data_IF_699570337785
#
_entry.id   IF_699570337785
#
_cell.length_a   1.000
_cell.length_b   1.000
_cell.length_c   1.000
_cell.angle_alpha   90.00
_cell.angle_beta   90.00
_cell.angle_gamma   90.00
#
_symmetry.space_group_name_H-M   'P 1'
#
loop_
_entity.id
_entity.type
_entity.pdbx_description
1 polymer ?
#
# COMPACT_ATOMS: atom_id res chain seq x y z
N UNK A 1 25.34 44.25 -41.99
CA UNK A 1 24.48 44.26 -40.67
C UNK A 1 23.26 44.96 -41.33
N UNK A 2 21.95 43.49 -41.56
CA UNK A 2 20.64 44.11 -42.01
C UNK A 2 19.84 42.99 -41.58
N UNK A 3 18.88 43.30 -40.53
CA UNK A 3 17.88 42.27 -39.68
C UNK A 3 16.67 42.22 -40.95
N UNK A 4 16.77 40.45 -40.93
CA UNK A 4 15.19 40.62 -41.37
C UNK A 4 14.46 39.99 -39.73
N UNK A 5 13.35 40.72 -39.50
CA UNK A 5 12.26 40.15 -38.30
C UNK A 5 11.24 39.45 -39.33
N UNK A 6 11.33 37.89 -39.07
CA UNK A 6 10.15 37.63 -39.21
C UNK A 6 9.51 37.15 -38.21
N UNK A 7 8.20 37.69 -38.41
CA UNK A 7 7.13 37.77 -37.31
C UNK A 7 6.50 36.16 -38.03
N UNK A 8 6.35 34.90 -37.13
CA UNK A 8 5.69 33.96 -36.95
C UNK A 8 3.76 34.47 -36.37
N UNK A 9 2.82 33.74 -36.69
CA UNK A 9 1.48 33.93 -37.32
C UNK A 9 1.08 33.41 -35.83
N UNK A 10 0.25 34.03 -34.87
CA UNK A 10 -0.43 33.68 -33.91
C UNK A 10 -1.41 33.11 -34.15
N UNK A 11 -1.41 31.49 -34.57
CA UNK A 11 -2.61 30.62 -34.78
C UNK A 11 -3.52 30.71 -33.54
N UNK A 12 -4.51 30.72 -33.78
CA UNK A 12 -5.79 30.62 -32.72
C UNK A 12 -5.78 29.10 -32.93
N UNK A 13 -5.34 28.32 -32.13
CA UNK A 13 -5.67 27.24 -31.69
C UNK A 13 -6.98 27.11 -30.22
N UNK A 14 -8.10 26.43 -31.03
CA UNK A 14 -9.17 26.29 -29.97
C UNK A 14 -7.96 25.67 -29.18
N UNK A 15 -8.14 26.09 -27.66
CA UNK A 15 -7.69 25.57 -26.34
C UNK A 15 -8.67 24.41 -26.26
N UNK A 16 -9.02 23.38 -26.74
CA UNK A 16 -9.19 22.47 -26.42
C UNK A 16 -9.30 22.19 -24.64
N UNK A 17 -10.28 22.84 -24.12
CA UNK A 17 -10.96 23.02 -22.47
C UNK A 17 -10.74 21.47 -22.10
N UNK A 18 -9.43 20.92 -21.66
CA UNK A 18 -9.70 19.91 -21.09
C UNK A 18 -10.11 20.18 -19.59
N UNK A 19 -11.13 19.95 -19.08
CA UNK A 19 -11.79 19.99 -17.96
C UNK A 19 -11.06 19.02 -17.12
N UNK A 20 -9.62 19.53 -16.57
CA UNK A 20 -9.35 18.35 -15.57
C UNK A 20 -10.30 18.82 -14.49
N UNK A 21 -11.23 17.97 -14.48
CA UNK A 21 -12.13 17.58 -13.38
C UNK A 21 -10.48 17.21 -12.56
N UNK A 22 -10.79 18.11 -11.38
CA UNK A 22 -9.77 18.10 -10.62
C UNK A 22 -10.31 17.40 -9.69
N UNK A 23 -10.09 16.20 -9.42
CA UNK A 23 -10.79 15.42 -8.42
C UNK A 23 -10.08 15.80 -7.80
N UNK A 24 -10.82 16.93 -6.61
CA UNK A 24 -9.83 17.12 -5.01
C UNK A 24 -10.77 16.03 -4.44
N UNK A 25 -9.85 15.26 -4.81
CA UNK A 25 -9.79 13.92 -3.75
C UNK A 25 -9.00 14.65 -2.60
N UNK A 26 -9.14 15.07 -1.49
CA UNK A 26 -8.85 15.45 -0.27
C UNK A 26 -9.25 14.33 0.46
N UNK A 27 -8.96 13.10 -0.08
CA UNK A 27 -8.85 12.03 0.85
C UNK A 27 -7.30 12.63 1.65
N UNK A 28 -7.76 13.28 2.58
CA UNK A 28 -6.94 13.28 3.84
C UNK A 28 -6.36 11.89 4.05
N UNK A 29 -5.07 11.82 3.64
CA UNK A 29 -4.32 10.74 3.67
C UNK A 29 -4.24 10.65 5.18
N UNK A 30 -4.57 10.10 6.26
CA UNK A 30 -4.53 9.80 7.36
C UNK A 30 -2.95 9.57 7.83
N UNK A 31 -2.09 10.54 8.44
CA UNK A 31 -0.28 10.03 7.74
C UNK A 31 -0.15 8.66 9.06
N UNK A 32 -0.47 7.28 8.28
CA UNK A 32 -0.50 6.26 9.31
C UNK A 32 1.20 6.08 10.06
N UNK A 33 1.22 6.16 11.29
CA UNK A 33 2.54 6.49 11.91
C UNK A 33 3.32 5.44 12.03
N UNK A 34 4.43 5.23 12.43
CA UNK A 34 5.07 4.05 12.68
C UNK A 34 4.80 3.51 13.81
N UNK A 35 4.07 4.01 14.33
CA UNK A 35 4.10 3.53 16.06
C UNK A 35 2.67 2.81 15.60
N UNK A 36 1.21 3.52 14.58
CA UNK A 36 0.36 2.30 14.74
C UNK A 36 0.59 0.87 13.75
N UNK A 37 1.37 1.22 12.37
CA UNK A 37 2.33 -0.11 12.04
C UNK A 37 2.73 -1.41 13.13
N UNK A 38 3.26 -0.63 14.23
CA UNK A 38 3.81 -1.34 14.96
C UNK A 38 2.97 -2.31 15.91
N UNK A 39 1.76 -0.94 16.56
CA UNK A 39 0.50 -1.68 17.29
C UNK A 39 -0.43 -2.43 16.64
N UNK A 40 -0.23 -2.34 14.79
CA UNK A 40 -0.94 -3.46 14.36
C UNK A 40 -0.60 -4.84 14.38
N UNK A 41 0.92 -4.82 14.47
CA UNK A 41 1.20 -6.01 13.93
C UNK A 41 1.45 -6.88 15.10
N UNK A 42 1.24 -5.78 16.59
CA UNK A 42 1.08 -6.61 17.81
C UNK A 42 -0.38 -7.01 17.94
N UNK A 43 -1.23 -6.36 17.42
CA UNK A 43 -2.44 -6.79 17.67
C UNK A 43 -2.75 -7.81 17.12
N UNK A 44 -2.61 -7.88 15.58
CA UNK A 44 -2.66 -9.08 14.99
C UNK A 44 -2.02 -10.70 15.57
N UNK A 45 -0.76 -10.22 16.05
CA UNK A 45 -0.08 -11.24 16.59
C UNK A 45 -0.64 -11.52 17.57
N UNK A 46 -1.41 -11.06 18.75
CA UNK A 46 -2.17 -11.87 20.00
C UNK A 46 -4.02 -11.97 19.34
N UNK A 47 -4.42 -11.37 18.44
CA UNK A 47 -5.64 -11.89 17.96
C UNK A 47 -5.66 -13.40 17.13
N UNK A 48 -4.21 -13.63 16.66
CA UNK A 48 -3.72 -14.37 15.80
C UNK A 48 -3.54 -16.17 16.41
N UNK A 49 -2.67 -15.57 17.28
CA UNK A 49 -1.39 -16.92 18.10
C UNK A 49 -2.68 -17.78 17.67
N UNK A 50 -3.56 -18.18 17.65
CA UNK A 50 -4.62 -19.78 18.05
C UNK A 50 -4.95 -19.57 16.44
N UNK A 51 -4.92 -19.06 15.78
CA UNK A 51 -5.03 -19.05 13.71
C UNK A 51 -4.72 -20.35 13.35
N UNK A 52 -5.10 -21.28 12.73
CA UNK A 52 -4.73 -22.31 11.80
C UNK A 52 -5.33 -22.28 10.26
N UNK A 53 -4.28 -23.12 9.87
CA UNK A 53 -4.60 -23.07 7.77
C UNK A 53 -4.63 -21.47 7.40
N UNK A 54 -5.51 -21.41 6.50
CA UNK A 54 -5.98 -20.20 5.67
C UNK A 54 -5.13 -19.42 6.50
N UNK A 55 -6.16 -19.45 7.77
CA UNK A 55 -6.61 -18.20 8.64
C UNK A 55 -5.51 -17.82 9.77
N UNK A 56 -4.37 -19.19 9.44
CA UNK A 56 -2.78 -18.52 9.65
C UNK A 56 -1.71 -18.01 8.87
N UNK A 57 -2.07 -18.50 7.74
CA UNK A 57 -1.59 -17.68 6.19
C UNK A 57 -1.83 -16.04 6.53
N UNK A 58 -2.87 -15.62 6.49
CA UNK A 58 -3.73 -14.62 6.62
C UNK A 58 -2.78 -13.25 7.84
N UNK A 59 -2.77 -14.13 8.96
CA UNK A 59 -2.09 -13.61 10.26
C UNK A 59 -1.00 -13.48 9.75
N UNK A 60 -0.02 -14.30 8.99
CA UNK A 60 1.14 -14.08 8.62
C UNK A 60 1.63 -13.43 8.10
N UNK A 61 0.43 -13.39 6.30
CA UNK A 61 1.40 -12.06 5.28
C UNK A 61 0.35 -10.47 6.32
N UNK A 62 -0.44 -10.55 7.25
CA UNK A 62 -0.82 -8.88 8.07
C UNK A 62 0.46 -8.80 8.91
N UNK A 63 1.01 -9.60 9.65
CA UNK A 63 1.95 -9.31 10.63
C UNK A 63 3.15 -8.80 9.76
N UNK A 64 3.94 -10.26 8.33
CA UNK A 64 4.73 -9.28 7.51
C UNK A 64 4.47 -8.10 6.91
N UNK A 65 3.25 -7.38 6.50
CA UNK A 65 2.98 -6.12 6.31
C UNK A 65 3.08 -5.15 7.21
N UNK A 66 2.69 -5.32 8.24
CA UNK A 66 3.00 -3.94 9.54
C UNK A 66 4.36 -4.08 10.18
N UNK A 67 4.68 -5.24 10.02
CA UNK A 67 6.38 -5.22 10.52
C UNK A 67 7.46 -4.41 9.36
N UNK A 68 7.22 -5.18 8.39
CA UNK A 68 8.09 -4.35 7.02
C UNK A 68 7.56 -3.10 7.23
N UNK A 69 6.71 -2.33 7.09
CA UNK A 69 6.41 -0.74 6.78
C UNK A 69 6.80 -0.26 8.44
N UNK A 70 7.21 -0.90 9.13
CA UNK A 70 7.97 -0.21 10.60
C UNK A 70 9.11 -0.24 10.74
N UNK A 71 9.78 -1.20 10.27
CA UNK A 71 10.80 -1.26 10.15
C UNK A 71 11.24 -0.19 8.55
N UNK A 72 10.32 -0.27 7.63
CA UNK A 72 11.32 0.54 6.40
C UNK A 72 11.13 1.82 7.18
N UNK A 73 9.90 2.53 7.49
CA UNK A 73 9.88 4.00 7.82
C UNK A 73 10.94 4.45 9.37
N UNK A 74 11.93 3.53 10.14
CA UNK A 74 12.40 3.50 11.32
C UNK A 74 13.67 3.10 11.15
N UNK A 75 13.97 2.15 10.83
CA UNK A 75 15.08 1.38 10.71
C UNK A 75 15.38 0.70 12.08
N UNK A 76 14.07 0.63 12.44
CA UNK A 76 14.19 -0.04 14.02
C UNK A 76 13.92 -1.85 13.99
N UNK A 77 14.48 -2.74 15.15
CA UNK A 77 13.91 -4.05 15.20
C UNK A 77 12.56 -3.85 15.38
N UNK A 78 12.15 -4.83 15.07
CA UNK A 78 10.37 -4.81 15.28
C UNK A 78 10.05 -5.56 16.50
N UNK A 79 10.83 -6.54 16.77
CA UNK A 79 10.65 -7.15 17.80
C UNK A 79 11.42 -6.34 19.37
N UNK A 80 12.55 -5.68 19.17
CA UNK A 80 12.64 -4.83 20.66
C UNK A 80 11.79 -4.08 20.55
N UNK A 81 11.11 -3.20 19.65
CA UNK A 81 9.82 -2.01 19.32
C UNK A 81 8.84 -2.57 20.46
N UNK A 82 8.24 -3.36 19.97
CA UNK A 82 7.42 -4.57 20.26
C UNK A 82 7.23 -4.99 21.92
N UNK A 83 8.50 -5.22 22.51
CA UNK A 83 8.50 -5.60 23.70
C UNK A 83 8.78 -4.67 24.56
N UNK A 84 9.47 -3.47 24.10
CA UNK A 84 9.04 -2.10 24.37
C UNK A 84 7.81 -1.25 24.57
N UNK A 85 7.49 -1.43 23.61
CA UNK A 85 6.03 -0.96 23.07
C UNK A 85 4.74 -1.79 24.54
N UNK A 86 5.05 -3.11 24.28
CA UNK A 86 3.88 -3.92 25.37
C UNK A 86 4.78 -3.92 26.60
N UNK A 87 5.90 -3.19 27.33
CA UNK A 87 6.50 -2.62 28.57
C UNK A 87 5.54 -1.25 29.34
N UNK A 88 5.33 -0.76 28.12
CA UNK A 88 5.09 0.64 28.37
C UNK A 88 3.52 1.19 28.62
N UNK A 89 3.02 0.16 27.63
CA UNK A 89 1.51 0.58 27.45
C UNK A 89 0.54 -0.61 27.89
N UNK A 90 -0.68 -0.09 28.21
CA UNK A 90 -1.76 -1.03 28.11
C UNK A 90 -2.29 -2.09 27.08
N UNK A 91 -2.87 -3.39 27.35
CA UNK A 91 -3.15 -3.94 26.15
C UNK A 91 -4.15 -3.30 25.42
N UNK A 92 -5.04 -2.96 26.34
CA UNK A 92 -6.36 -2.10 25.85
C UNK A 92 -6.21 -1.04 24.99
N UNK A 93 -5.33 0.08 25.02
CA UNK A 93 -4.82 0.99 24.42
C UNK A 93 -4.24 0.27 22.68
N UNK A 94 -3.25 -0.71 22.81
CA UNK A 94 -2.49 -1.38 21.92
C UNK A 94 -3.87 -1.77 21.23
N UNK A 95 -5.48 -2.81 21.28
CA UNK A 95 -5.92 -3.62 20.66
C UNK A 95 -7.63 -2.13 20.38
N UNK A 96 -7.28 -1.36 21.05
CA UNK A 96 -8.06 0.04 20.87
C UNK A 96 -7.85 0.25 19.17
N UNK A 97 -6.69 -0.17 18.16
CA UNK A 97 -6.54 0.42 17.15
C UNK A 97 -6.77 -0.39 16.04
N UNK A 98 -7.68 -1.64 16.81
CA UNK A 98 -7.96 -2.55 15.74
C UNK A 98 -8.85 -2.34 14.76
N UNK A 99 -10.08 -1.60 14.58
CA UNK A 99 -11.00 -0.78 13.59
C UNK A 99 -9.75 -0.21 12.24
N UNK A 100 -8.75 0.27 12.75
CA UNK A 100 -7.85 0.87 11.63
C UNK A 100 -6.96 -0.31 11.27
N UNK A 101 -6.58 -0.72 12.19
CA UNK A 101 -5.39 -2.40 11.61
C UNK A 101 -6.36 -3.35 10.69
N UNK A 102 -7.68 -3.90 11.03
CA UNK A 102 -8.97 -4.37 9.80
C UNK A 102 -8.67 -3.37 8.60
N UNK A 103 -9.24 -2.43 8.86
CA UNK A 103 -9.35 -1.61 7.20
C UNK A 103 -7.71 -1.73 6.39
N UNK A 104 -7.15 -1.54 6.92
CA UNK A 104 -5.57 -1.20 6.40
C UNK A 104 -5.24 -3.14 6.19
N UNK A 105 -5.83 -4.24 6.36
CA UNK A 105 -5.58 -5.44 6.05
C UNK A 105 -6.48 -5.59 5.28
N UNK A 106 -7.86 -5.18 4.93
CA UNK A 106 -8.95 -5.39 4.18
C UNK A 106 -8.00 -4.63 2.98
N UNK A 107 -7.81 -3.67 3.09
CA UNK A 107 -7.25 -2.61 1.76
C UNK A 107 -5.61 -3.37 1.12
N UNK A 108 -5.07 -4.28 2.12
CA UNK A 108 -3.93 -4.56 1.45
C UNK A 108 -4.43 -6.47 0.86
N UNK A 109 -5.37 -6.96 1.67
CA UNK A 109 -6.32 -8.06 1.07
C UNK A 109 -6.41 -7.69 -1.01
N UNK A 110 -7.18 -6.79 -0.60
CA UNK A 110 -7.76 -6.24 -1.96
C UNK A 110 -7.00 -5.79 -2.95
N UNK A 111 -5.43 -5.25 -2.54
CA UNK A 111 -4.15 -5.48 -3.50
C UNK A 111 -3.39 -6.64 -4.01
N UNK A 112 -3.33 -7.50 -2.75
CA UNK A 112 -2.89 -8.67 -3.04
C UNK A 112 -3.47 -9.89 -4.18
N UNK A 113 -5.30 -9.58 -4.08
CA UNK A 113 -5.92 -10.17 -4.78
C UNK A 113 -5.72 -9.15 -6.76
N UNK A 114 -5.95 -8.23 -6.35
CA UNK A 114 -5.16 -7.57 -8.04
C UNK A 114 -4.23 -8.04 -8.38
N UNK A 115 -3.07 -8.09 -7.66
CA UNK A 115 -1.93 -8.34 -7.82
C UNK A 115 -1.50 -9.95 -8.78
N UNK A 116 -2.37 -11.26 -7.68
CA UNK A 116 -2.35 -12.40 -8.38
C UNK A 116 -3.56 -12.52 -9.83
N UNK A 117 -4.42 -11.58 -9.70
CA UNK A 117 -5.32 -11.49 -10.85
C UNK A 117 -4.06 -10.81 -12.38
N UNK A 118 -3.56 -10.22 -12.14
CA UNK A 118 -2.67 -9.59 -12.97
C UNK A 118 -1.43 -10.16 -13.14
N UNK A 119 -0.76 -11.03 -12.45
CA UNK A 119 0.09 -12.32 -12.56
C UNK A 119 -0.37 -13.37 -13.25
N UNK A 120 -1.97 -13.90 -13.02
CA UNK A 120 -2.16 -15.12 -13.92
C UNK A 120 -2.44 -14.53 -15.25
N UNK A 121 -2.78 -13.55 -15.75
CA UNK A 121 -2.48 -12.70 -16.93
C UNK A 121 -1.35 -12.88 -17.67
N UNK A 122 -0.32 -12.77 -17.17
CA UNK A 122 0.89 -12.12 -17.60
C UNK A 122 1.63 -13.97 -17.98
N UNK A 123 0.93 -14.79 -17.00
CA UNK A 123 1.56 -16.12 -17.20
C UNK A 123 0.88 -17.02 -18.42
N UNK A 124 -0.34 -16.43 -18.54
CA UNK A 124 -1.30 -16.49 -19.74
C UNK A 124 -0.38 -16.16 -21.10
N UNK A 125 -0.64 -15.16 -21.77
CA UNK A 125 0.48 -14.50 -22.16
C UNK A 125 2.09 -15.32 -22.47
N UNK A 126 2.40 -15.28 -21.97
CA UNK A 126 3.95 -16.28 -21.61
C UNK A 126 3.74 -17.54 -22.53
N UNK A 127 2.87 -18.36 -21.57
CA UNK A 127 2.35 -19.74 -21.90
C UNK A 127 2.28 -19.66 -23.90
N UNK A 128 1.35 -18.45 -24.21
CA UNK A 128 0.87 -18.48 -25.18
C UNK A 128 1.82 -17.96 -26.04
N UNK A 129 3.27 -17.59 -25.68
CA UNK A 129 4.24 -17.14 -26.79
C UNK A 129 5.13 -18.11 -26.96
N UNK A 130 5.81 -19.11 -25.93
CA UNK A 130 6.08 -20.04 -26.37
C UNK A 130 5.21 -21.50 -27.10
N UNK A 131 4.22 -21.12 -27.29
CA UNK A 131 3.46 -22.22 -28.46
C UNK A 131 3.72 -21.68 -29.83
N UNK A 132 4.06 -20.41 -29.90
CA UNK A 132 3.97 -19.83 -31.39
C UNK A 132 5.19 -20.16 -32.11
N UNK A 133 6.15 -20.21 -31.80
CA UNK A 133 7.75 -20.75 -31.92
C UNK A 133 7.96 -22.69 -32.54
N UNK A 134 6.92 -23.39 -31.79
CA UNK A 134 7.06 -24.46 -32.64
C UNK A 134 6.06 -25.06 -33.72
#
# INVERSE_FOLDING_TARGET
MRNFILTIALGLLPASLHAQETVSGSALTEQVSPEQDLDCAICVALTGANAEGTRQSGVIASMAYFIGRFEAATGADFSSAAAERLRLAALEEIVAQSGICMSRMEAFSVRLDKFGEAFKGLQGELNSTEQMDD
#
